data_IF_455575719478
#
_entry.id   IF_455575719478
#
_cell.length_a   1.000
_cell.length_b   1.000
_cell.length_c   1.000
_cell.angle_alpha   90.00
_cell.angle_beta   90.00
_cell.angle_gamma   90.00
#
_symmetry.space_group_name_H-M   'P 1'
#
loop_
_entity.id
_entity.type
_entity.pdbx_description
1 polymer ?
#
# COMPACT_ATOMS: atom_id res chain seq x y z
N UNK A 1 17.70 6.85 -14.61
CA UNK A 1 16.65 5.77 -13.75
C UNK A 1 15.67 6.62 -12.94
N UNK A 2 14.49 6.70 -13.51
CA UNK A 2 13.68 8.18 -12.87
C UNK A 2 13.57 7.44 -11.41
N UNK A 3 13.83 8.17 -10.19
CA UNK A 3 13.55 8.08 -8.67
C UNK A 3 12.17 7.54 -8.55
N UNK A 4 11.30 8.58 -9.11
CA UNK A 4 9.61 7.71 -9.00
C UNK A 4 9.84 6.56 -9.56
N UNK A 5 10.12 5.80 -10.19
CA UNK A 5 9.94 4.83 -10.56
C UNK A 5 10.55 3.23 -9.28
N UNK A 6 11.19 4.07 -8.18
CA UNK A 6 12.24 3.23 -7.80
C UNK A 6 11.06 3.41 -6.47
N UNK A 7 10.31 4.91 -6.04
CA UNK A 7 9.44 4.64 -5.09
C UNK A 7 8.23 3.58 -5.07
N UNK A 8 7.85 3.28 -6.69
CA UNK A 8 6.91 2.70 -6.56
C UNK A 8 7.03 1.16 -6.81
N UNK A 9 8.45 0.49 -7.00
CA UNK A 9 9.39 -0.61 -7.04
C UNK A 9 9.52 -1.47 -5.70
N UNK A 10 9.48 -0.28 -5.05
CA UNK A 10 10.09 -0.96 -3.53
C UNK A 10 9.09 -1.38 -2.88
N UNK A 11 8.19 -0.87 -2.87
CA UNK A 11 6.79 -1.71 -1.74
C UNK A 11 6.15 -2.55 -3.01
N UNK A 12 6.37 -2.44 -3.82
CA UNK A 12 5.61 -3.61 -4.47
C UNK A 12 6.50 -5.01 -4.33
N UNK A 13 8.00 -4.80 -4.63
CA UNK A 13 9.16 -5.81 -4.01
C UNK A 13 9.04 -6.14 -3.01
N UNK A 14 8.40 -4.88 -2.07
CA UNK A 14 8.24 -5.39 -0.39
C UNK A 14 7.00 -6.55 -0.06
N UNK A 15 6.22 -6.22 -0.84
CA UNK A 15 4.80 -7.00 -1.05
C UNK A 15 5.17 -8.46 -1.41
N UNK A 16 5.93 -8.68 -2.43
CA UNK A 16 6.40 -9.98 -3.20
C UNK A 16 7.33 -11.00 -2.49
N UNK A 17 8.08 -10.25 -1.34
CA UNK A 17 8.66 -10.49 -0.55
C UNK A 17 7.93 -11.31 0.65
N UNK A 18 6.93 -10.48 1.12
CA UNK A 18 5.64 -10.85 2.35
C UNK A 18 5.06 -12.00 1.95
N UNK A 19 4.64 -12.54 0.28
CA UNK A 19 4.06 -13.19 -0.14
C UNK A 19 4.83 -14.59 -0.45
N UNK A 20 6.35 -14.15 -0.01
CA UNK A 20 6.54 -16.20 -0.10
C UNK A 20 6.96 -16.45 1.33
N UNK A 21 6.77 -17.53 1.43
CA UNK A 21 7.08 -18.60 3.00
C UNK A 21 8.63 -18.06 3.39
N UNK A 22 8.39 -18.05 4.51
CA UNK A 22 9.76 -17.88 5.04
C UNK A 22 9.88 -17.82 6.61
N UNK A 23 10.92 -17.86 7.45
CA UNK A 23 11.25 -17.35 8.81
C UNK A 23 10.84 -15.89 9.40
N UNK A 24 9.64 -15.91 10.28
CA UNK A 24 9.01 -14.82 10.83
C UNK A 24 10.22 -13.35 11.19
N UNK A 25 11.11 -13.63 11.15
CA UNK A 25 12.20 -12.84 11.89
C UNK A 25 12.41 -11.92 10.01
N UNK A 26 12.94 -12.69 8.99
CA UNK A 26 13.00 -12.09 7.95
C UNK A 26 11.55 -11.45 7.17
N UNK A 27 10.71 -12.02 7.83
CA UNK A 27 9.48 -10.86 7.20
C UNK A 27 9.04 -9.65 8.16
N UNK A 28 9.32 -9.96 9.48
CA UNK A 28 9.19 -8.48 10.10
C UNK A 28 10.07 -7.62 9.48
N UNK A 29 11.37 -7.75 9.41
CA UNK A 29 12.69 -6.99 9.16
C UNK A 29 12.20 -6.38 7.30
N UNK A 30 11.79 -7.40 6.60
CA UNK A 30 11.90 -7.31 5.31
C UNK A 30 10.69 -5.97 4.84
N UNK A 31 9.63 -6.21 5.71
CA UNK A 31 8.59 -5.13 6.00
C UNK A 31 8.58 -3.84 6.49
N UNK A 32 9.32 -4.10 7.70
CA UNK A 32 10.21 -2.65 8.38
C UNK A 32 11.14 -2.12 7.39
N UNK A 33 12.00 -2.66 6.63
CA UNK A 33 13.24 -2.38 6.13
C UNK A 33 12.44 -2.00 4.54
N UNK A 34 11.64 -2.24 4.18
CA UNK A 34 10.96 -2.25 2.54
C UNK A 34 10.24 -0.56 2.69
N UNK A 35 9.65 -0.78 3.79
CA UNK A 35 8.70 0.25 4.07
C UNK A 35 9.37 1.81 4.61
N UNK A 36 10.48 1.43 5.34
CA UNK A 36 11.53 2.48 5.34
C UNK A 36 12.28 2.88 4.23
N UNK A 37 12.80 2.11 3.63
CA UNK A 37 13.00 2.41 2.27
C UNK A 37 12.35 3.15 1.98
N UNK A 38 10.60 2.55 1.19
CA UNK A 38 9.80 3.37 0.88
C UNK A 38 10.00 5.08 1.18
N UNK A 39 9.45 5.14 2.41
CA UNK A 39 9.29 6.27 3.21
C UNK A 39 10.78 7.43 2.91
N UNK A 40 11.84 6.67 2.61
CA UNK A 40 13.00 7.39 2.76
C UNK A 40 13.10 7.91 1.16
N UNK A 41 12.63 6.89 -0.03
CA UNK A 41 12.52 7.66 -1.36
C UNK A 41 11.38 8.80 -1.11
N UNK A 42 10.19 8.46 -0.86
CA UNK A 42 8.83 9.31 -0.53
C UNK A 42 9.16 10.72 -0.07
N UNK A 43 10.66 10.66 0.82
CA UNK A 43 11.21 12.15 1.14
C UNK A 43 12.57 12.64 0.00
N UNK A 44 13.07 11.46 -0.52
CA UNK A 44 13.75 11.87 -1.38
C UNK A 44 13.19 12.84 -3.20
N UNK A 45 12.24 12.20 -3.04
CA UNK A 45 10.93 12.39 -4.48
C UNK A 45 10.82 13.97 -4.46
N UNK A 46 10.33 14.62 -3.38
CA UNK A 46 9.41 15.85 -3.15
C UNK A 46 11.13 16.72 -3.18
N UNK A 47 12.05 16.78 -3.18
CA UNK A 47 13.50 17.28 -3.19
C UNK A 47 13.63 17.29 -4.42
N UNK A 48 13.36 16.83 -5.69
CA UNK A 48 13.40 16.60 -7.41
C UNK A 48 12.87 17.40 -7.63
N UNK A 49 11.69 17.67 -7.07
CA UNK A 49 10.52 19.05 -7.48
C UNK A 49 10.53 20.25 -6.93
N UNK A 50 11.51 20.38 -5.90
CA UNK A 50 11.73 21.39 -5.13
C UNK A 50 13.03 22.20 -5.52
N UNK A 51 14.01 21.13 -6.54
CA UNK A 51 14.82 21.51 -7.69
C UNK A 51 14.33 22.11 -8.72
N UNK A 52 13.32 21.91 -9.29
CA UNK A 52 12.90 22.14 -10.43
C UNK A 52 12.81 21.60 -11.26
N UNK A 53 12.58 20.02 -11.05
CA UNK A 53 12.45 19.34 -12.14
C UNK A 53 11.43 18.51 -11.44
N UNK A 54 10.45 18.23 -12.82
CA UNK A 54 9.26 17.98 -13.14
C UNK A 54 9.45 16.21 -12.75
N UNK A 55 9.32 15.36 -11.67
CA UNK A 55 9.65 13.59 -12.12
C UNK A 55 8.17 13.46 -12.64
N UNK A 56 8.57 12.81 -14.04
CA UNK A 56 7.51 11.95 -14.76
C UNK A 56 7.83 11.14 -15.30
N UNK A 57 7.23 9.55 -15.54
CA UNK A 57 7.54 8.87 -16.22
C UNK A 57 6.33 8.25 -16.56
N UNK A 58 6.39 7.34 -17.64
CA UNK A 58 5.60 6.58 -18.12
C UNK A 58 4.83 7.55 -19.83
N UNK A 59 5.86 8.17 -20.61
CA UNK A 59 5.32 9.84 -20.99
C UNK A 59 4.14 10.41 -20.43
N UNK A 60 4.79 10.26 -19.34
CA UNK A 60 3.61 12.16 -18.45
C UNK A 60 2.37 11.26 -18.04
N UNK A 61 2.22 10.09 -17.75
CA UNK A 61 1.06 9.04 -17.44
C UNK A 61 1.24 9.16 -15.64
N UNK A 62 2.72 9.22 -15.25
CA UNK A 62 2.50 9.33 -13.95
C UNK A 62 3.51 10.29 -13.58
N UNK A 63 3.40 11.59 -12.55
CA UNK A 63 3.48 13.15 -12.38
C UNK A 63 4.07 13.03 -11.10
N UNK A 64 4.34 13.80 -10.74
CA UNK A 64 4.72 14.47 -9.44
C UNK A 64 4.56 15.26 -9.42
N UNK A 65 3.37 16.31 -8.75
CA UNK A 65 3.28 17.65 -8.43
C UNK A 65 3.74 18.48 -7.13
N UNK A 66 2.94 19.35 -6.22
CA UNK A 66 3.60 19.51 -5.44
C UNK A 66 2.57 19.37 -4.23
N UNK A 67 1.09 18.67 -4.69
CA UNK A 67 0.34 17.84 -4.08
C UNK A 67 0.23 16.46 -3.80
N UNK A 68 0.63 15.98 -4.67
CA UNK A 68 1.57 14.25 -4.74
C UNK A 68 2.85 14.16 -4.12
N UNK A 69 3.38 15.16 -4.18
CA UNK A 69 4.62 15.60 -3.18
C UNK A 69 4.35 14.96 -1.59
N UNK A 70 3.41 15.73 -1.82
CA UNK A 70 2.82 16.16 0.39
C UNK A 70 2.64 14.69 0.18
N UNK A 71 1.65 14.19 -0.58
CA UNK A 71 0.74 12.75 -0.48
C UNK A 71 1.49 11.27 -0.28
N UNK A 72 2.95 11.40 -1.06
CA UNK A 72 3.42 10.61 -1.10
C UNK A 72 4.38 10.13 0.61
N UNK A 73 4.64 11.87 1.22
CA UNK A 73 5.54 11.71 1.81
C UNK A 73 4.52 11.12 3.47
N UNK A 74 2.98 11.79 3.32
CA UNK A 74 2.17 11.26 3.88
C UNK A 74 2.26 9.77 4.05
N UNK A 75 2.16 9.29 2.74
CA UNK A 75 1.76 7.73 2.53
C UNK A 75 2.35 6.71 3.17
N UNK A 76 3.95 7.51 3.03
CA UNK A 76 4.96 6.69 3.44
C UNK A 76 5.46 6.53 4.53
N UNK A 77 5.16 8.00 5.44
CA UNK A 77 4.72 8.13 6.98
C UNK A 77 4.08 7.17 7.35
N UNK A 78 2.57 6.95 7.10
CA UNK A 78 1.87 6.15 8.14
C UNK A 78 1.76 4.69 7.50
N UNK A 79 2.33 4.23 6.03
CA UNK A 79 2.76 2.93 5.93
C UNK A 79 3.90 2.30 7.05
N UNK A 80 4.55 3.26 6.96
CA UNK A 80 5.88 2.69 7.91
C UNK A 80 5.82 2.39 9.44
N UNK A 81 4.69 4.04 10.13
CA UNK A 81 3.73 3.65 11.01
C UNK A 81 2.88 2.47 11.32
N UNK A 82 2.50 1.72 10.20
CA UNK A 82 1.49 0.63 10.27
C UNK A 82 1.73 -0.83 10.48
N UNK A 83 2.93 -0.44 9.52
CA UNK A 83 4.41 -1.34 9.63
C UNK A 83 4.70 -2.13 11.17
N UNK A 84 5.50 -0.87 11.63
CA UNK A 84 5.76 -1.04 13.26
C UNK A 84 4.98 -1.22 14.11
N UNK A 85 4.02 -0.70 13.94
CA UNK A 85 2.63 -0.75 14.86
C UNK A 85 2.10 -2.41 14.83
N UNK A 86 2.19 -2.78 13.09
CA UNK A 86 1.12 -4.17 12.82
C UNK A 86 1.86 -5.19 13.13
N UNK A 87 3.28 -5.36 12.98
CA UNK A 87 4.08 -6.58 13.30
C UNK A 87 4.23 -6.34 14.55
N UNK A 88 3.90 -5.80 15.80
CA UNK A 88 3.98 -5.90 17.29
C UNK A 88 2.18 -6.32 17.25
N UNK A 89 1.49 -5.96 17.05
CA UNK A 89 0.06 -6.64 16.81
C UNK A 89 0.29 -7.75 16.74
N UNK A 90 0.96 -8.25 15.71
CA UNK A 90 0.23 -9.39 15.05
C UNK A 90 1.39 -10.94 15.86
N UNK A 91 2.57 -10.17 16.75
CA UNK A 91 3.30 -10.88 17.50
C UNK A 91 2.42 -11.40 18.64
N UNK A 92 1.83 -10.34 19.28
CA UNK A 92 0.51 -10.38 21.05
C UNK A 92 -0.50 -11.19 20.24
N UNK A 93 -0.87 -11.15 19.22
CA UNK A 93 -1.65 -11.87 18.87
C UNK A 93 -1.49 -13.62 18.61
N UNK A 94 -0.23 -13.95 18.00
CA UNK A 94 -0.28 -14.92 17.60
C UNK A 94 0.53 -15.81 18.93
N UNK A 95 0.83 -15.14 20.16
CA UNK A 95 1.42 -15.68 21.46
C UNK A 95 0.19 -15.97 22.11
N UNK A 96 -1.19 -15.19 21.92
CA UNK A 96 -2.34 -15.37 22.19
C UNK A 96 -3.44 -16.62 21.08
N UNK A 97 -2.81 -17.43 20.47
CA UNK A 97 -3.63 -18.49 19.19
C UNK A 97 -4.33 -17.91 18.54
N UNK A 98 -4.62 -16.48 18.08
CA UNK A 98 -6.01 -15.62 17.77
C UNK A 98 -5.49 -15.58 16.08
N UNK A 99 -4.24 -15.64 15.62
CA UNK A 99 -3.97 -15.31 13.83
C UNK A 99 -2.32 -16.64 13.98
N UNK A 100 -3.41 -17.42 12.73
CA UNK A 100 -3.01 -18.17 11.90
C UNK A 100 -1.40 -17.68 10.94
N UNK A 101 -0.31 -18.74 10.41
CA UNK A 101 0.52 -18.27 10.01
C UNK A 101 0.35 -18.04 8.47
N UNK A 102 -1.16 -18.42 7.97
CA UNK A 102 -1.81 -17.86 6.43
C UNK A 102 -2.47 -16.40 6.84
N UNK A 103 -2.64 -15.85 8.02
CA UNK A 103 -2.86 -14.57 7.98
C UNK A 103 -2.19 -13.81 8.31
N UNK A 104 -0.86 -13.87 9.04
CA UNK A 104 0.28 -13.24 9.20
C UNK A 104 0.72 -13.32 7.39
N UNK A 105 0.92 -14.14 6.49
CA UNK A 105 1.43 -14.06 5.30
C UNK A 105 0.81 -12.83 4.80
N UNK A 106 -0.49 -13.09 4.65
CA UNK A 106 -1.54 -12.03 4.14
C UNK A 106 -1.44 -10.56 4.59
N UNK A 107 -1.08 -10.63 5.71
CA UNK A 107 -0.45 -8.68 6.39
C UNK A 107 0.39 -8.62 5.70
N UNK A 108 1.54 -9.28 5.32
CA UNK A 108 2.91 -8.87 5.42
C UNK A 108 2.91 -9.03 3.58
N UNK A 109 2.10 -9.30 2.78
CA UNK A 109 1.56 -8.77 1.41
C UNK A 109 0.41 -7.83 1.27
N UNK A 110 -0.24 -7.74 1.92
CA UNK A 110 -1.47 -6.47 1.83
C UNK A 110 -1.18 -5.27 2.62
N UNK A 111 -0.12 -5.50 3.47
CA UNK A 111 -0.08 -4.18 3.62
C UNK A 111 1.04 -2.91 2.92
N UNK A 112 2.23 -3.30 2.24
CA UNK A 112 2.81 -3.06 1.16
C UNK A 112 2.03 -2.67 0.08
N UNK A 113 1.45 -3.58 -0.32
CA UNK A 113 0.57 -3.64 -1.53
C UNK A 113 -0.59 -2.29 -1.85
N UNK A 114 -1.22 -2.25 -0.45
CA UNK A 114 -1.97 -0.76 -0.02
C UNK A 114 -1.09 0.42 -0.45
N UNK A 115 0.09 0.35 0.45
CA UNK A 115 1.04 1.52 0.01
C UNK A 115 1.50 1.60 -0.95
N UNK A 116 1.62 0.35 -1.57
CA UNK A 116 2.01 0.94 -3.39
C UNK A 116 0.23 1.23 -4.05
N UNK A 117 -0.12 1.12 -4.11
CA UNK A 117 -1.98 1.57 -4.80
C UNK A 117 -2.13 2.91 -4.19
N UNK A 118 -1.86 3.33 -3.00
CA UNK A 118 -1.92 4.50 -2.70
C UNK A 118 -0.60 5.40 -3.25
N UNK A 119 -0.13 5.14 -2.99
CA UNK A 119 1.24 6.03 -3.97
C UNK A 119 1.11 5.97 -5.41
N UNK A 120 0.80 4.91 -5.88
CA UNK A 120 0.20 5.19 -7.59
C UNK A 120 -0.97 6.12 -7.52
N UNK A 121 -2.13 5.82 -6.67
CA UNK A 121 -3.09 7.18 -7.28
C UNK A 121 -2.40 8.93 -7.01
N UNK A 122 -1.78 8.89 -5.79
CA UNK A 122 -1.11 9.96 -5.54
C UNK A 122 -0.10 10.60 -6.71
N UNK A 123 0.97 9.87 -7.85
CA UNK A 123 1.48 10.00 -8.36
C UNK A 123 0.95 10.12 -10.16
N UNK A 124 -0.21 9.47 -10.43
CA UNK A 124 -1.12 9.04 -11.48
C UNK A 124 -1.70 10.49 -11.81
N UNK A 125 -1.30 10.25 -13.15
CA UNK A 125 -1.58 12.05 -14.08
C UNK A 125 -2.40 11.02 -15.22
N UNK A 126 -3.32 10.31 -15.44
CA UNK A 126 -4.02 9.20 -15.91
C UNK A 126 -4.72 8.69 -15.78
N UNK A 127 -6.07 9.29 -16.40
CA UNK A 127 -7.68 8.62 -15.40
C UNK A 127 -7.55 6.95 -15.31
N UNK A 128 -7.29 6.33 -16.44
CA UNK A 128 -7.02 4.95 -16.36
C UNK A 128 -6.42 4.28 -15.23
N UNK A 129 -5.01 5.01 -15.32
CA UNK A 129 -3.99 4.12 -14.02
C UNK A 129 -4.40 4.80 -12.70
N UNK A 130 -5.08 5.93 -12.76
CA UNK A 130 -5.94 6.22 -11.44
C UNK A 130 -7.41 5.37 -11.10
N UNK A 131 -7.98 5.02 -11.69
CA UNK A 131 -9.25 4.26 -11.61
C UNK A 131 -8.83 2.83 -11.12
N UNK A 132 -7.69 2.00 -11.60
CA UNK A 132 -7.24 0.80 -11.43
C UNK A 132 -6.16 0.97 -10.15
N UNK A 133 -5.65 2.12 -9.83
CA UNK A 133 -5.20 2.09 -8.31
C UNK A 133 -6.06 2.23 -7.54
N UNK A 134 -7.06 3.14 -7.86
CA UNK A 134 -8.30 3.18 -6.55
C UNK A 134 -9.05 1.80 -6.10
N UNK A 135 -9.50 1.69 -7.47
CA UNK A 135 -9.36 -0.12 -7.58
C UNK A 135 -8.39 -0.75 -6.19
N UNK A 136 -7.25 -0.80 -6.50
CA UNK A 136 -6.50 -1.73 -6.10
C UNK A 136 -6.58 -1.39 -4.43
N UNK A 137 -6.52 0.15 -4.15
CA UNK A 137 -6.64 0.19 -2.62
C UNK A 137 -8.10 -0.18 -2.43
N UNK A 138 -9.08 -0.01 -2.93
CA UNK A 138 -10.26 -1.15 -1.84
C UNK A 138 -10.13 -2.38 -2.33
N UNK A 139 -10.14 -3.54 -3.17
CA UNK A 139 -9.88 -4.40 -2.79
C UNK A 139 -8.63 -4.84 -2.06
N UNK A 140 -7.22 -3.94 -1.97
CA UNK A 140 -6.59 -4.22 -0.81
C UNK A 140 -7.10 -4.24 0.86
N UNK A 141 -7.87 -2.68 0.92
CA UNK A 141 -8.48 -2.81 2.08
C UNK A 141 -9.62 -3.47 2.51
N UNK A 142 -10.14 -4.11 1.61
CA UNK A 142 -11.29 -5.62 2.24
C UNK A 142 -10.81 -6.94 2.45
N UNK A 143 -9.41 -6.88 1.37
CA UNK A 143 -9.15 -7.76 2.14
C UNK A 143 -8.15 -8.06 3.29
N UNK A 144 -7.77 -6.70 3.92
CA UNK A 144 -7.18 -6.28 4.86
C UNK A 144 -8.29 -6.16 6.67
N UNK A 145 -9.91 -5.99 5.82
CA UNK A 145 -10.81 -6.14 6.55
C UNK A 145 -11.40 -7.63 7.27
N UNK A 146 -11.13 -8.13 6.09
CA UNK A 146 -11.73 -9.48 6.54
C UNK A 146 -10.69 -10.46 6.77
N UNK A 147 -9.45 -9.87 7.16
CA UNK A 147 -8.01 -10.47 7.65
C UNK A 147 -9.01 -11.97 8.94
N UNK A 148 -9.69 -10.78 9.55
CA UNK A 148 -10.33 -12.15 10.37
C UNK A 148 -11.10 -13.30 9.99
N UNK A 149 -10.94 -14.45 9.70
CA UNK A 149 -11.78 -15.28 8.86
C UNK A 149 -12.61 -15.78 9.55
N UNK A 150 -13.72 -15.02 9.94
CA UNK A 150 -15.12 -14.94 10.57
C UNK A 150 -15.98 -14.89 9.64
N UNK A 151 -16.98 -15.55 9.96
CA UNK A 151 -18.45 -15.27 8.63
C UNK A 151 -19.11 -13.60 9.11
N UNK A 152 -18.69 -13.26 9.77
CA UNK A 152 -19.28 -11.26 10.25
C UNK A 152 -18.17 -10.74 9.99
N UNK A 153 -16.67 -11.32 9.86
CA UNK A 153 -15.92 -9.96 8.68
C UNK A 153 -15.72 -9.97 7.13
N UNK A 154 -16.75 -11.34 6.56
CA UNK A 154 -16.61 -11.68 5.53
C UNK A 154 -17.90 -10.72 5.34
N UNK A 155 -19.29 -11.26 5.98
CA UNK A 155 -20.17 -9.59 5.86
C UNK A 155 -19.56 -8.50 5.85
N UNK A 156 -18.93 -7.85 6.91
CA UNK A 156 -18.54 -6.72 6.69
C UNK A 156 -17.68 -5.90 5.09
N UNK A 157 -17.07 -7.43 4.66
CA UNK A 157 -16.08 -7.11 3.52
C UNK A 157 -17.03 -6.93 1.99
N UNK A 158 -18.08 -8.05 2.32
CA UNK A 158 -18.74 -7.69 0.81
C UNK A 158 -19.58 -6.59 1.49
N UNK A 159 -19.81 -6.02 1.97
CA UNK A 159 -20.78 -4.84 2.28
C UNK A 159 -19.99 -3.77 2.21
N UNK A 160 -19.16 -3.64 2.27
CA UNK A 160 -17.70 -2.57 2.09
C UNK A 160 -17.72 -2.50 0.18
N UNK A 161 -17.21 -3.59 -0.66
CA UNK A 161 -17.38 -4.05 -1.51
C UNK A 161 -18.55 -3.42 -2.93
N UNK A 162 -19.49 -3.62 -1.91
CA UNK A 162 -21.11 -3.32 -2.06
C UNK A 162 -21.53 -1.99 -2.49
N UNK A 163 -20.87 -1.24 -1.38
CA UNK A 163 -20.81 0.74 -1.42
C UNK A 163 -20.10 1.17 -2.01
N UNK A 164 -18.47 -0.05 -2.48
CA UNK A 164 -17.43 0.94 -3.24
C UNK A 164 -18.08 0.73 -4.74
N UNK A 165 -18.38 -0.13 -4.81
CA UNK A 165 -19.27 -0.69 -6.35
C UNK A 165 -20.44 0.54 -6.52
N UNK A 166 -21.24 0.47 -5.49
CA UNK A 166 -22.22 1.22 -5.92
C UNK A 166 -21.96 2.99 -6.42
N UNK A 167 -20.62 3.57 -5.19
CA UNK A 167 -20.28 4.94 -5.50
C UNK A 167 -19.74 4.73 -7.05
N UNK A 168 -19.10 4.15 -7.40
CA UNK A 168 -18.77 4.39 -9.06
C UNK A 168 -19.93 4.00 -10.29
N UNK A 169 -20.93 3.32 -9.71
CA UNK A 169 -22.20 3.26 -10.25
C UNK A 169 -22.90 4.58 -10.77
N UNK A 170 -23.23 5.00 -9.74
CA UNK A 170 -23.57 6.40 -9.57
C UNK A 170 -23.49 7.58 -10.22
N UNK A 171 -21.90 7.28 -10.90
CA UNK A 171 -21.30 8.51 -11.66
C UNK A 171 -22.09 8.26 -12.43
N UNK A 172 -22.38 7.55 -13.46
CA UNK A 172 -23.39 7.52 -14.87
C UNK A 172 -24.70 7.51 -14.96
N UNK A 173 -25.32 7.65 -13.80
CA UNK A 173 -27.25 8.07 -13.47
C UNK A 173 -27.12 9.55 -13.88
#
# INVERSE_FOLDING_TARGET
MDLLVWTLGVPLVTAAIGALGGPRKFHEAALIGGLALTFRLCMATPDQFLGGHVPAAFADALRVDGLSALVLVLCGFVGLLSATYGTGYLRRNEARQLVTPRMRLEFHFLIPAFVFAMLLVAVSNNLGILWIAVELTTLASVFLITFHDRDTSLEAGWKFLMLGSLGLGFERA
#
